data_IF_090307420782
#
_entry.id   IF_090307420782
#
_cell.length_a   1.000
_cell.length_b   1.000
_cell.length_c   1.000
_cell.angle_alpha   90.00
_cell.angle_beta   90.00
_cell.angle_gamma   90.00
#
_symmetry.space_group_name_H-M   'P 1'
#
loop_
_entity.id
_entity.type
_entity.pdbx_description
1 polymer ?
#
# COMPACT_ATOMS: atom_id res chain seq x y z
N UNK A 1 -15.96 -65.17 34.96
CA UNK A 1 -17.20 -65.02 34.02
C UNK A 1 -16.41 -64.11 33.67
N UNK A 2 -16.52 -64.52 31.81
CA UNK A 2 -16.33 -63.38 31.16
C UNK A 2 -17.14 -62.04 30.86
N UNK A 3 -16.71 -60.98 31.13
CA UNK A 3 -17.64 -59.48 30.39
C UNK A 3 -16.87 -59.31 28.98
N UNK A 4 -17.75 -59.50 28.25
CA UNK A 4 -17.53 -59.84 27.03
C UNK A 4 -18.28 -58.28 26.83
N UNK A 5 -17.34 -57.23 26.46
CA UNK A 5 -17.54 -56.00 25.97
C UNK A 5 -18.07 -55.96 24.67
N UNK A 6 -18.82 -55.85 24.13
CA UNK A 6 -19.85 -55.62 22.72
C UNK A 6 -19.42 -54.23 21.79
N UNK A 7 -17.80 -55.00 21.45
CA UNK A 7 -17.63 -54.01 20.47
C UNK A 7 -17.77 -53.64 19.31
N UNK A 8 -19.06 -54.36 18.73
CA UNK A 8 -19.41 -53.93 17.55
C UNK A 8 -20.34 -52.51 17.29
N UNK A 9 -20.64 -51.90 18.51
CA UNK A 9 -21.65 -50.46 18.73
C UNK A 9 -20.65 -49.63 18.37
N UNK A 10 -19.43 -49.78 18.94
CA UNK A 10 -18.69 -48.71 19.05
C UNK A 10 -17.75 -48.07 17.68
N UNK A 11 -17.66 -49.00 16.83
CA UNK A 11 -17.75 -48.51 15.46
C UNK A 11 -18.18 -47.75 14.67
N UNK A 12 -19.85 -48.00 14.57
CA UNK A 12 -20.65 -47.40 13.90
C UNK A 12 -20.55 -45.73 14.28
N UNK A 13 -20.70 -45.32 15.69
CA UNK A 13 -20.50 -44.04 16.30
C UNK A 13 -19.37 -43.60 15.36
N UNK A 14 -18.31 -43.98 15.50
CA UNK A 14 -16.74 -42.98 15.04
C UNK A 14 -17.04 -43.13 13.52
N UNK A 15 -17.63 -43.66 12.99
CA UNK A 15 -17.52 -43.43 11.74
C UNK A 15 -18.82 -42.21 11.28
N UNK A 16 -19.63 -41.94 11.46
CA UNK A 16 -20.82 -40.50 11.66
C UNK A 16 -19.63 -39.44 11.97
N UNK A 17 -18.86 -39.50 12.82
CA UNK A 17 -18.16 -38.61 13.57
C UNK A 17 -16.94 -38.23 12.46
N UNK A 18 -16.18 -38.79 11.53
CA UNK A 18 -15.47 -38.96 10.90
C UNK A 18 -16.37 -38.08 9.38
N UNK A 19 -17.15 -38.91 9.25
CA UNK A 19 -17.75 -38.00 7.86
C UNK A 19 -18.81 -36.92 8.25
N UNK A 20 -19.12 -36.54 9.90
CA UNK A 20 -19.22 -35.32 9.93
C UNK A 20 -18.35 -33.99 9.75
N UNK A 21 -16.96 -34.83 9.87
CA UNK A 21 -16.00 -33.51 9.83
C UNK A 21 -15.33 -33.60 8.32
N UNK A 22 -15.37 -34.60 7.89
CA UNK A 22 -15.38 -34.23 5.49
C UNK A 22 -16.29 -33.01 5.04
N UNK A 23 -17.72 -32.81 6.18
CA UNK A 23 -18.53 -32.08 5.37
C UNK A 23 -18.18 -30.65 5.06
N UNK A 24 -17.27 -29.60 6.08
CA UNK A 24 -17.45 -28.35 6.94
C UNK A 24 -15.83 -27.99 6.32
N UNK A 25 -14.79 -28.34 5.81
CA UNK A 25 -13.55 -28.09 4.83
C UNK A 25 -14.13 -27.54 3.86
N UNK A 26 -15.57 -26.63 3.93
CA UNK A 26 -15.57 -25.69 2.33
C UNK A 26 -14.58 -24.61 2.61
N UNK A 27 -13.75 -24.78 1.81
CA UNK A 27 -12.61 -23.74 1.50
C UNK A 27 -13.83 -22.50 1.21
N UNK A 28 -14.18 -21.20 2.20
CA UNK A 28 -14.72 -20.43 1.63
C UNK A 28 -13.76 -19.90 0.98
N UNK A 29 -14.70 -19.81 -0.57
CA UNK A 29 -14.16 -18.98 -1.78
C UNK A 29 -14.18 -17.45 -1.47
N UNK A 30 -13.14 -17.07 -1.33
CA UNK A 30 -12.99 -15.47 -0.86
C UNK A 30 -13.63 -14.83 -2.08
N UNK A 31 -14.93 -14.76 -2.57
CA UNK A 31 -15.47 -14.30 -3.47
C UNK A 31 -14.30 -12.93 -4.15
N UNK A 32 -13.24 -13.13 -4.90
CA UNK A 32 -12.68 -11.89 -5.46
C UNK A 32 -13.75 -10.88 -5.78
N UNK A 33 -13.71 -9.99 -4.86
CA UNK A 33 -14.72 -8.42 -5.75
C UNK A 33 -14.03 -7.27 -6.17
N UNK A 34 -12.71 -7.70 -6.37
CA UNK A 34 -11.44 -6.33 -7.04
C UNK A 34 -10.53 -6.85 -7.31
N UNK A 35 -9.97 -6.65 -8.61
CA UNK A 35 -8.59 -7.20 -9.18
C UNK A 35 -7.92 -5.64 -8.99
N UNK A 36 -6.27 -5.62 -8.34
CA UNK A 36 -5.51 -4.79 -8.49
C UNK A 36 -4.56 -4.98 -8.96
N UNK A 37 -4.08 -4.50 -10.10
CA UNK A 37 -2.69 -4.95 -10.91
C UNK A 37 -1.56 -3.68 -10.41
N UNK A 38 -0.67 -4.49 -9.67
CA UNK A 38 0.71 -3.52 -9.62
C UNK A 38 1.81 -3.74 -10.51
N UNK A 39 1.67 -2.64 -11.40
CA UNK A 39 2.93 -2.35 -12.34
C UNK A 39 4.06 -1.29 -12.17
N UNK A 40 5.25 -2.14 -12.02
CA UNK A 40 6.95 -2.02 -12.33
C UNK A 40 6.90 -0.96 -12.91
N UNK A 41 6.66 0.33 -13.12
CA UNK A 41 7.62 0.90 -14.63
C UNK A 41 9.27 2.01 -14.16
N UNK A 42 9.83 1.55 -12.77
CA UNK A 42 11.09 1.96 -12.37
C UNK A 42 11.84 1.20 -13.06
N UNK A 43 13.36 1.70 -13.35
CA UNK A 43 13.98 0.93 -13.85
C UNK A 43 15.16 0.07 -13.19
N UNK A 44 14.58 -0.10 -11.77
CA UNK A 44 14.90 -0.93 -11.08
C UNK A 44 14.00 -2.19 -9.92
N UNK A 45 13.90 -3.18 -9.66
CA UNK A 45 12.98 -4.05 -8.83
C UNK A 45 12.50 -3.03 -7.76
N UNK A 46 11.14 -3.15 -7.28
CA UNK A 46 10.58 -2.95 -6.03
C UNK A 46 9.96 -3.98 -5.58
N UNK A 47 9.84 -4.10 -4.35
CA UNK A 47 8.93 -4.57 -3.43
C UNK A 47 7.56 -4.32 -2.79
N UNK A 48 6.50 -4.31 -3.83
CA UNK A 48 5.43 -3.75 -3.35
C UNK A 48 4.64 -4.52 -2.21
N UNK A 49 4.42 -3.71 -1.41
CA UNK A 49 3.42 -4.57 -0.06
C UNK A 49 1.90 -3.83 0.37
N UNK A 50 1.45 -4.50 1.17
CA UNK A 50 0.30 -4.42 1.68
C UNK A 50 -0.39 -4.04 3.14
N UNK A 51 -1.02 -3.58 3.36
CA UNK A 51 -1.39 -3.50 4.80
C UNK A 51 -2.94 -2.95 5.16
N UNK A 52 -3.90 -4.02 5.29
CA UNK A 52 -4.98 -3.86 5.68
C UNK A 52 -5.66 -2.71 6.86
N UNK A 53 -6.64 -2.09 6.65
CA UNK A 53 -7.04 -1.84 8.01
C UNK A 53 -7.58 -2.72 8.80
N UNK A 54 -7.81 -2.28 10.32
CA UNK A 54 -8.34 -3.44 11.08
C UNK A 54 -9.93 -4.48 10.52
N UNK A 55 -9.65 -5.42 10.59
CA UNK A 55 -10.89 -6.33 10.26
C UNK A 55 -10.70 -6.83 8.52
N UNK A 56 -9.96 -6.35 7.99
CA UNK A 56 -9.69 -6.68 6.70
C UNK A 56 -8.48 -7.74 6.35
N UNK A 57 -8.64 -8.52 5.42
CA UNK A 57 -7.46 -9.17 5.13
C UNK A 57 -6.42 -9.35 4.76
N UNK A 58 -5.41 -9.51 5.00
CA UNK A 58 -4.20 -9.13 4.05
C UNK A 58 -3.55 -9.74 2.98
N UNK A 59 -3.25 -8.52 1.98
CA UNK A 59 -3.42 -9.02 0.28
C UNK A 59 -1.76 -9.66 0.19
N UNK A 60 -1.85 -10.26 -0.49
CA UNK A 60 -0.73 -11.13 -1.19
C UNK A 60 0.47 -10.77 -0.15
N UNK A 61 0.22 -12.07 0.68
CA UNK A 61 0.93 -12.36 2.44
C UNK A 61 1.38 -10.50 2.48
N UNK A 62 1.39 -9.24 2.19
CA UNK A 62 1.60 -8.22 3.10
C UNK A 62 2.93 -7.57 1.43
N UNK A 63 3.10 -8.60 0.99
CA UNK A 63 4.45 -8.00 0.47
C UNK A 63 5.14 -9.12 -1.04
N UNK A 64 5.56 -8.88 -1.77
CA UNK A 64 6.93 -9.45 -2.77
C UNK A 64 7.22 -8.58 -3.64
N UNK A 65 8.31 -9.55 -5.01
CA UNK A 65 9.24 -9.20 -5.43
C UNK A 65 8.32 -8.93 -6.78
N UNK A 66 8.84 -7.67 -7.81
CA UNK A 66 8.15 -7.11 -8.56
C UNK A 66 9.84 -6.52 -9.54
N UNK A 67 10.10 -7.10 -10.93
CA UNK A 67 10.86 -6.83 -11.62
C UNK A 67 10.96 -5.79 -12.00
N UNK A 68 11.58 -4.65 -12.46
CA UNK A 68 11.45 -3.75 -13.76
C UNK A 68 10.90 -4.64 -14.94
N UNK A 69 9.36 -3.34 -15.42
CA UNK A 69 8.85 -4.07 -16.16
C UNK A 69 7.57 -4.76 -15.76
N UNK A 70 7.29 -5.46 -14.92
CA UNK A 70 7.14 -6.70 -14.32
C UNK A 70 5.33 -6.00 -14.11
N UNK A 71 4.50 -6.92 -14.14
CA UNK A 71 2.97 -6.39 -13.66
C UNK A 71 2.82 -7.54 -13.06
N UNK A 72 2.15 -7.42 -11.34
CA UNK A 72 1.20 -8.44 -10.47
C UNK A 72 -0.14 -8.41 -10.13
N UNK A 73 -0.98 -9.04 -10.86
CA UNK A 73 -2.52 -8.76 -10.20
C UNK A 73 -2.06 -9.31 -8.84
N UNK A 74 -3.11 -8.46 -7.82
CA UNK A 74 -3.87 -9.21 -6.37
C UNK A 74 -5.07 -8.93 -6.39
N UNK A 75 -5.74 -9.97 -5.81
CA UNK A 75 -7.12 -10.25 -5.58
C UNK A 75 -7.36 -9.02 -4.31
N UNK A 76 -8.97 -8.64 -4.11
CA UNK A 76 -9.05 -8.12 -3.27
C UNK A 76 -10.10 -8.39 -2.92
N UNK A 77 -11.21 -8.67 -1.35
CA UNK A 77 -12.84 -8.53 -1.03
C UNK A 77 -13.19 -7.07 -1.59
N UNK A 78 -14.52 -7.31 -1.77
CA UNK A 78 -15.54 -6.49 -1.90
C UNK A 78 -16.10 -6.19 -0.44
N UNK A 79 -15.43 -4.75 -0.07
CA UNK A 79 -15.35 -3.91 1.34
C UNK A 79 -14.03 -3.70 1.54
N UNK A 80 -12.87 -4.32 0.97
CA UNK A 80 -11.88 -3.96 1.71
C UNK A 80 -10.78 -2.88 1.67
N UNK A 81 -10.74 -2.05 2.96
CA UNK A 81 -9.63 -0.40 3.03
C UNK A 81 -8.61 -1.36 3.34
N UNK A 82 -7.40 -0.30 3.22
CA UNK A 82 -5.87 -0.73 3.56
C UNK A 82 -5.09 -0.07 2.71
N UNK A 83 -3.94 0.10 2.94
CA UNK A 83 -2.98 0.90 2.04
C UNK A 83 -2.16 -0.15 1.25
N UNK A 84 -1.27 0.55 0.31
CA UNK A 84 -0.37 -0.06 -0.53
C UNK A 84 0.56 0.33 -1.06
N UNK A 85 2.25 0.31 -0.54
CA UNK A 85 3.28 0.85 -1.02
C UNK A 85 4.45 -0.01 -1.86
N UNK A 86 5.27 0.66 -1.80
CA UNK A 86 6.35 0.31 -2.55
C UNK A 86 8.14 0.11 -1.99
N UNK A 87 8.56 -0.66 -1.74
CA UNK A 87 9.93 -0.76 -0.79
C UNK A 87 10.92 -0.56 -1.90
N UNK A 88 11.92 0.22 -1.71
CA UNK A 88 13.27 0.11 -2.51
C UNK A 88 14.54 -0.58 -1.88
N UNK A 89 15.89 -0.79 -2.61
CA UNK A 89 16.89 -1.40 -1.89
C UNK A 89 16.75 -2.38 -1.22
N UNK A 90 16.47 -3.00 -1.26
CA UNK A 90 15.80 -4.58 -0.48
C UNK A 90 17.07 -5.44 -0.48
N UNK A 91 17.31 -6.04 0.51
CA UNK A 91 18.53 -7.41 0.69
C UNK A 91 17.48 -8.49 1.62
N UNK A 92 17.29 -9.21 1.54
CA UNK A 92 16.51 -10.30 2.02
C UNK A 92 16.97 -11.72 2.20
N UNK A 93 18.75 -11.58 1.38
CA UNK A 93 19.17 -12.91 1.80
C UNK A 93 20.16 -12.62 2.92
N UNK A 94 20.45 -12.01 3.42
CA UNK A 94 20.94 -11.62 4.79
C UNK A 94 19.94 -11.86 6.15
N UNK A 95 20.34 -12.54 7.15
CA UNK A 95 19.36 -12.69 8.02
C UNK A 95 19.31 -11.52 8.76
N UNK A 96 18.03 -10.86 8.94
CA UNK A 96 18.16 -8.75 9.39
C UNK A 96 17.91 -8.80 10.65
N UNK A 97 17.39 -9.81 11.82
CA UNK A 97 16.91 -10.09 13.14
C UNK A 97 16.00 -8.91 13.28
N UNK A 98 15.08 -8.59 12.26
CA UNK A 98 14.43 -7.31 12.56
C UNK A 98 14.51 -6.35 12.39
N UNK A 99 15.99 -5.91 11.81
CA UNK A 99 16.31 -4.84 11.07
C UNK A 99 16.14 -4.18 10.00
N UNK A 100 15.95 -3.40 9.47
CA UNK A 100 15.64 -3.01 7.95
C UNK A 100 15.89 -3.81 7.14
N UNK A 101 15.26 -4.33 6.23
CA UNK A 101 15.79 -5.45 5.09
C UNK A 101 15.82 -4.45 3.42
N UNK A 102 15.06 -3.28 3.78
CA UNK A 102 15.33 -2.17 2.89
C UNK A 102 15.94 -0.87 2.99
N UNK A 103 15.52 0.02 2.30
CA UNK A 103 16.30 1.46 2.60
C UNK A 103 15.32 2.41 2.54
N UNK A 104 14.14 2.09 2.32
CA UNK A 104 12.49 2.59 2.33
C UNK A 104 11.41 1.60 2.48
N UNK A 105 10.55 1.88 2.75
CA UNK A 105 9.08 1.21 3.64
C UNK A 105 9.18 0.11 3.80
N UNK A 106 10.39 -0.24 4.49
CA UNK A 106 10.66 -1.63 5.41
C UNK A 106 9.69 -1.89 6.02
N UNK A 107 9.39 -3.19 6.33
CA UNK A 107 8.33 -4.08 7.20
C UNK A 107 8.73 -4.42 8.10
N UNK A 108 9.59 -4.52 9.50
CA UNK A 108 10.25 -5.14 10.04
C UNK A 108 11.35 -6.04 9.15
N UNK A 109 11.80 -6.32 8.71
CA UNK A 109 13.17 -6.42 7.51
C UNK A 109 12.15 -8.08 6.80
N UNK A 110 10.96 -8.10 6.96
CA UNK A 110 10.06 -9.36 6.18
C UNK A 110 10.12 -8.66 4.45
N UNK A 111 10.00 -9.44 3.57
CA UNK A 111 9.53 -9.84 2.50
C UNK A 111 8.01 -9.72 2.71
N UNK A 112 7.46 -10.37 2.89
CA UNK A 112 6.03 -10.70 3.34
C UNK A 112 5.43 -10.03 4.38
N UNK A 113 4.98 -8.59 4.28
CA UNK A 113 4.87 -7.87 5.27
C UNK A 113 3.86 -8.86 6.51
N UNK A 114 3.11 -9.48 6.06
CA UNK A 114 2.03 -10.06 7.04
C UNK A 114 1.12 -9.04 7.71
N UNK A 115 1.04 -7.70 7.00
CA UNK A 115 0.34 -6.84 7.45
C UNK A 115 0.81 -5.37 8.12
N UNK A 116 1.96 -5.67 8.34
CA UNK A 116 2.81 -4.88 9.16
C UNK A 116 2.80 -3.53 8.09
N UNK A 117 2.36 -2.39 8.78
CA UNK A 117 2.88 -1.53 8.20
C UNK A 117 4.16 -0.84 8.36
N UNK A 118 4.75 -0.25 6.82
CA UNK A 118 5.61 -0.02 6.73
C UNK A 118 6.30 1.06 7.30
N UNK A 119 8.03 1.30 7.05
CA UNK A 119 8.65 2.33 7.98
C UNK A 119 8.15 3.75 7.37
N UNK A 120 8.14 4.67 7.62
CA UNK A 120 8.23 5.65 6.88
C UNK A 120 9.35 6.40 6.26
N UNK A 121 9.97 7.21 5.78
CA UNK A 121 8.73 7.72 4.40
C UNK A 121 8.81 6.67 2.95
N UNK A 122 7.36 6.66 2.96
CA UNK A 122 6.88 6.29 1.95
C UNK A 122 5.60 6.85 1.23
N UNK A 123 5.67 6.50 -0.16
CA UNK A 123 4.53 7.47 -1.00
C UNK A 123 3.30 5.94 -0.98
N UNK A 124 1.96 6.20 -0.38
CA UNK A 124 0.82 5.71 -0.18
C UNK A 124 -0.17 5.28 -0.81
N UNK A 125 -0.51 4.21 -1.35
CA UNK A 125 -2.01 4.15 -1.99
C UNK A 125 -3.24 3.66 -0.98
N UNK A 126 -4.31 4.80 -0.66
CA UNK A 126 -4.91 4.45 0.16
C UNK A 126 -6.62 4.09 -0.84
N UNK A 127 -6.79 3.26 -0.07
CA UNK A 127 -8.14 2.63 -1.14
C UNK A 127 -9.12 1.44 -0.19
N UNK A 128 -10.47 2.42 -0.25
CA UNK A 128 -11.57 1.46 0.25
C UNK A 128 -12.35 1.16 -1.16
N UNK A 129 -12.62 0.20 -1.00
CA UNK A 129 -13.32 -0.80 -2.48
C UNK A 129 -14.63 -0.88 -1.98
N UNK A 130 -15.49 -0.92 -2.72
CA UNK A 130 -17.45 -1.60 -2.48
C UNK A 130 -17.48 -2.74 -2.98
N UNK A 131 -18.52 -3.49 -2.67
CA UNK A 131 -18.58 -4.67 -2.70
C UNK A 131 -19.69 -4.42 -3.71
N UNK A 132 -20.13 -3.95 -3.72
CA UNK A 132 -21.29 -3.29 -4.98
C UNK A 132 -20.79 -2.70 -6.03
N UNK A 133 -20.45 -3.42 -7.65
CA UNK A 133 -19.49 -2.75 -8.32
C UNK A 133 -20.64 -0.90 -9.13
N UNK A 134 -21.54 -0.75 -8.56
CA UNK A 134 -22.39 -0.03 -9.15
C UNK A 134 -21.99 1.14 -7.72
N UNK A 135 -21.55 0.89 -6.87
CA UNK A 135 -21.09 1.87 -5.99
C UNK A 135 -19.87 1.78 -6.14
N UNK A 136 -19.35 3.28 -5.65
CA UNK A 136 -17.73 4.18 -6.02
C UNK A 136 -16.83 3.52 -4.86
N UNK A 137 -15.34 2.93 -5.43
CA UNK A 137 -14.70 3.40 -4.56
C UNK A 137 -13.66 4.08 -3.94
N UNK A 138 -13.04 4.53 -3.34
CA UNK A 138 -12.51 5.47 -2.95
C UNK A 138 -11.18 5.47 -2.55
N UNK A 139 -10.19 6.46 -2.97
CA UNK A 139 -8.97 6.26 -3.25
C UNK A 139 -8.21 7.08 -3.33
N UNK A 140 -6.93 7.38 -2.99
CA UNK A 140 -5.94 8.80 -3.22
C UNK A 140 -4.35 7.94 -3.10
N UNK A 141 -3.46 8.98 -3.33
CA UNK A 141 -2.37 9.13 -3.20
C UNK A 141 -1.58 9.91 -2.27
N UNK A 142 -1.11 9.34 -0.64
CA UNK A 142 -0.16 10.24 0.31
C UNK A 142 1.03 10.08 0.02
N UNK A 143 1.25 11.69 0.63
CA UNK A 143 2.67 11.64 0.98
C UNK A 143 2.55 12.32 2.12
N UNK A 144 1.51 11.74 3.31
CA UNK A 144 1.38 12.08 4.69
C UNK A 144 2.68 11.62 5.66
N UNK A 145 2.69 10.29 5.05
CA UNK A 145 3.80 9.49 5.52
C UNK A 145 5.43 9.57 4.46
N UNK A 146 5.15 10.57 3.81
CA UNK A 146 6.40 11.22 3.14
C UNK A 146 6.44 10.62 1.33
N UNK A 147 7.71 10.72 1.01
CA UNK A 147 7.57 10.18 -0.15
C UNK A 147 9.03 9.57 -0.44
N UNK A 148 9.26 8.19 -1.21
CA UNK A 148 9.79 7.09 -1.93
C UNK A 148 9.66 7.24 -3.61
N UNK A 149 8.30 7.38 -3.91
CA UNK A 149 8.67 6.66 -5.09
C UNK A 149 7.33 7.31 -5.66
N UNK A 150 6.99 7.72 -6.97
CA UNK A 150 6.04 8.29 -7.53
C UNK A 150 5.05 7.51 -7.94
N UNK A 151 4.21 7.30 -7.83
CA UNK A 151 2.55 6.67 -8.41
C UNK A 151 1.25 7.31 -9.50
N UNK A 152 0.98 6.42 -10.07
CA UNK A 152 -0.53 6.77 -11.22
C UNK A 152 -1.07 5.68 -10.31
N UNK A 153 -2.76 5.93 -10.20
CA UNK A 153 -3.53 5.19 -9.98
C UNK A 153 -5.00 4.97 -11.01
N UNK A 154 -4.80 4.58 -11.91
CA UNK A 154 -6.45 4.43 -12.64
C UNK A 154 -7.55 3.27 -12.86
N UNK A 155 -8.63 3.11 -13.24
CA UNK A 155 -9.40 1.81 -13.19
C UNK A 155 -9.29 1.70 -14.87
N UNK A 156 -10.11 0.22 -15.14
CA UNK A 156 -10.28 -0.75 -16.15
C UNK A 156 -11.53 -0.74 -16.46
N UNK A 157 -11.81 0.15 -17.97
CA UNK A 157 -11.74 0.81 -18.85
C UNK A 157 -10.96 1.84 -18.06
N UNK A 158 -10.08 2.54 -18.68
CA UNK A 158 -9.69 4.12 -18.03
C UNK A 158 -10.30 5.19 -18.00
N UNK A 159 -10.57 5.74 -17.06
CA UNK A 159 -11.16 6.82 -17.67
C UNK A 159 -10.49 7.95 -16.98
N UNK A 160 -10.49 9.56 -17.66
CA UNK A 160 -9.73 10.20 -16.88
C UNK A 160 -10.52 11.27 -15.49
N UNK A 161 -11.57 11.29 -15.20
CA UNK A 161 -12.25 11.49 -13.70
C UNK A 161 -11.35 10.41 -12.78
N UNK A 162 -11.15 9.01 -12.70
CA UNK A 162 -10.36 8.36 -12.34
C UNK A 162 -9.19 7.93 -11.90
N UNK A 163 -8.33 9.01 -12.85
CA UNK A 163 -6.90 8.80 -13.02
C UNK A 163 -6.22 9.81 -11.81
N UNK A 164 -5.65 9.00 -10.87
CA UNK A 164 -4.69 9.86 -10.32
C UNK A 164 -3.12 10.02 -10.90
N UNK A 165 -2.84 11.26 -11.43
CA UNK A 165 -1.36 11.30 -12.42
C UNK A 165 -0.15 10.99 -10.79
N UNK A 166 0.67 10.77 -11.58
CA UNK A 166 1.92 10.54 -11.17
C UNK A 166 2.37 12.09 -10.70
N UNK A 167 3.87 12.20 -10.20
CA UNK A 167 4.57 13.34 -9.55
C UNK A 167 4.37 13.91 -10.92
N UNK A 168 5.00 15.64 -11.10
CA UNK A 168 5.31 16.14 -11.98
C UNK A 168 6.32 16.73 -12.17
N UNK A 169 7.40 16.28 -10.65
CA UNK A 169 9.12 16.90 -10.63
C UNK A 169 9.13 15.49 -9.34
N UNK A 170 10.10 15.09 -9.77
CA UNK A 170 10.86 13.70 -8.57
C UNK A 170 10.97 14.90 -7.18
N UNK A 171 10.28 14.00 -6.61
CA UNK A 171 10.72 14.83 -5.02
C UNK A 171 11.77 15.11 -3.81
N UNK A 172 12.59 13.52 -4.78
CA UNK A 172 13.96 13.16 -4.08
C UNK A 172 15.10 14.45 -4.53
N UNK A 173 14.81 14.78 -5.85
CA UNK A 173 15.60 15.71 -6.52
C UNK A 173 15.31 17.27 -5.88
N UNK A 174 14.38 17.41 -5.32
CA UNK A 174 14.25 18.80 -4.58
C UNK A 174 13.54 18.95 -3.40
N UNK A 175 14.20 17.81 -2.51
CA UNK A 175 13.71 17.38 -1.30
C UNK A 175 14.67 18.52 -0.63
N UNK A 176 13.90 19.16 0.75
CA UNK A 176 15.26 20.26 1.47
C UNK A 176 15.85 19.31 2.22
N UNK A 177 16.90 19.44 2.45
CA UNK A 177 17.74 18.87 3.75
C UNK A 177 17.62 18.44 4.68
N UNK A 178 16.73 19.40 5.34
CA UNK A 178 15.75 19.13 6.48
C UNK A 178 15.30 17.68 6.72
N UNK A 179 14.52 17.39 5.55
CA UNK A 179 13.96 16.38 5.45
C UNK A 179 14.43 15.33 4.00
N UNK A 180 15.58 15.24 4.02
CA UNK A 180 16.70 14.30 3.24
C UNK A 180 16.25 12.69 4.06
N UNK A 181 16.16 11.58 3.18
CA UNK A 181 16.87 10.40 3.77
C UNK A 181 17.63 10.04 2.54
N UNK A 182 18.83 9.54 3.30
CA UNK A 182 20.30 9.30 2.31
C UNK A 182 20.59 8.17 2.67
N UNK A 183 20.97 7.31 1.66
CA UNK A 183 21.72 5.99 1.68
C UNK A 183 23.05 6.24 2.31
N UNK A 184 23.73 5.24 2.53
CA UNK A 184 25.09 4.70 2.40
C UNK A 184 26.65 5.10 1.63
N UNK A 185 26.16 5.69 0.30
CA UNK A 185 26.35 6.06 -0.86
C UNK A 185 25.67 7.67 -1.16
N UNK A 186 25.61 8.42 -0.13
CA UNK A 186 25.38 9.40 0.28
C UNK A 186 23.76 9.93 -1.04
N UNK A 187 23.28 9.13 -1.36
CA UNK A 187 22.36 9.06 -2.69
C UNK A 187 20.72 9.65 -1.68
N UNK A 188 19.62 10.58 -2.27
CA UNK A 188 18.82 11.25 -1.51
C UNK A 188 17.62 9.90 -1.77
N UNK A 189 17.45 8.80 -1.13
CA UNK A 189 16.30 7.58 -1.34
C UNK A 189 15.21 7.69 -0.94
N UNK A 190 15.02 8.86 -0.38
CA UNK A 190 13.74 9.61 0.04
C UNK A 190 13.46 10.48 1.01
N UNK A 191 12.27 11.51 1.18
CA UNK A 191 12.21 12.66 1.33
C UNK A 191 10.64 12.56 2.74
N UNK A 192 11.34 12.84 3.80
CA UNK A 192 10.31 12.55 4.67
C UNK A 192 9.39 13.80 4.69
N UNK A 193 8.08 13.43 5.57
CA UNK A 193 6.86 14.91 5.63
C UNK A 193 7.65 15.97 6.86
N UNK A 194 7.00 16.77 6.86
CA UNK A 194 7.33 17.46 8.12
C UNK A 194 6.62 16.99 9.43
N UNK A 195 5.56 16.27 9.17
CA UNK A 195 5.49 15.30 10.67
C UNK A 195 6.61 14.62 10.98
N UNK A 196 7.08 13.81 10.01
CA UNK A 196 8.17 12.53 10.22
C UNK A 196 9.38 13.72 10.41
N UNK A 197 9.48 14.52 10.08
CA UNK A 197 10.68 15.39 10.14
C UNK A 197 10.88 15.68 11.51
N UNK A 198 10.15 16.69 12.07
CA UNK A 198 9.77 17.55 13.19
C UNK A 198 9.15 17.04 14.54
N UNK A 199 7.81 16.45 14.22
CA UNK A 199 7.19 15.80 15.04
C UNK A 199 6.31 16.62 15.86
N UNK A 200 6.10 17.98 15.16
CA UNK A 200 5.30 19.23 15.47
C UNK A 200 3.96 19.01 15.41
N UNK A 201 3.01 19.25 16.12
CA UNK A 201 1.17 19.01 16.07
C UNK A 201 0.70 20.04 14.89
N UNK A 202 1.78 21.28 14.83
CA UNK A 202 0.95 21.66 13.46
C UNK A 202 1.63 21.33 12.36
N UNK A 203 2.72 20.63 12.43
CA UNK A 203 2.86 19.64 10.91
C UNK A 203 2.28 18.12 11.17
N UNK A 204 2.09 17.45 11.75
CA UNK A 204 0.99 16.48 12.27
C UNK A 204 -0.28 16.36 12.33
N UNK A 205 -1.10 17.77 12.71
CA UNK A 205 -2.36 18.28 12.89
C UNK A 205 -2.91 17.77 13.93
N UNK A 206 -2.03 17.44 15.23
CA UNK A 206 -2.73 16.75 15.91
C UNK A 206 -3.04 17.78 17.16
N UNK A 207 -3.97 17.67 18.04
CA UNK A 207 -4.43 18.48 19.67
C UNK A 207 -4.93 19.59 19.10
N UNK A 208 -4.63 21.05 19.59
CA UNK A 208 -5.19 22.02 18.80
C UNK A 208 -4.71 22.38 17.24
N UNK A 209 -4.43 21.09 16.90
CA UNK A 209 -5.06 21.66 15.08
C UNK A 209 -5.15 19.87 14.79
N UNK A 210 -5.95 19.69 15.20
CA UNK A 210 -6.81 18.02 15.10
C UNK A 210 -7.78 18.55 14.09
N UNK A 211 -7.98 19.77 13.50
CA UNK A 211 -9.11 20.25 12.99
C UNK A 211 -8.46 21.05 11.20
N UNK A 212 -9.07 20.42 10.10
CA UNK A 212 -9.20 21.07 8.88
C UNK A 212 -8.81 22.74 9.16
N UNK A 213 -9.54 23.36 10.13
CA UNK A 213 -9.78 24.80 10.08
C UNK A 213 -8.41 25.43 11.01
N UNK A 214 -7.94 24.39 11.76
CA UNK A 214 -6.89 24.72 12.47
C UNK A 214 -5.62 24.32 12.00
N UNK A 215 -5.78 23.12 11.51
CA UNK A 215 -4.41 22.84 10.37
C UNK A 215 -3.61 23.12 9.19
N UNK A 216 -3.33 24.17 8.91
CA UNK A 216 -3.10 25.21 7.81
C UNK A 216 -2.11 24.21 6.65
N UNK A 217 -1.88 24.26 5.61
CA UNK A 217 -0.37 23.95 5.03
C UNK A 217 0.56 24.79 5.09
N UNK A 218 1.55 23.79 4.93
CA UNK A 218 2.82 24.71 5.54
C UNK A 218 3.75 24.86 4.63
N UNK A 219 5.04 25.31 4.75
CA UNK A 219 5.61 25.51 3.24
C UNK A 219 6.51 24.38 2.56
N UNK A 220 6.73 22.48 3.45
CA UNK A 220 6.87 21.89 2.85
C UNK A 220 5.62 20.87 2.23
N UNK A 221 4.65 21.15 3.57
CA UNK A 221 3.15 20.63 2.57
C UNK A 221 2.36 20.98 1.18
N UNK A 222 3.40 22.33 0.68
CA UNK A 222 3.05 23.10 -0.29
C UNK A 222 4.45 22.84 -1.22
N UNK A 223 5.27 22.29 -0.80
CA UNK A 223 6.54 22.01 -1.80
C UNK A 223 5.46 20.60 -2.21
N UNK A 224 5.13 19.49 -1.67
CA UNK A 224 4.68 18.11 -1.74
C UNK A 224 3.66 18.38 -2.73
N UNK A 225 2.56 19.59 -2.44
CA UNK A 225 1.96 19.68 -3.23
C UNK A 225 2.31 20.35 -4.84
N UNK A 226 2.85 20.97 -4.90
CA UNK A 226 3.80 21.92 -6.26
C UNK A 226 4.19 20.46 -7.14
N UNK A 227 4.95 19.34 -5.90
CA UNK A 227 5.93 18.39 -7.04
C UNK A 227 4.25 17.45 -7.79
N UNK A 228 3.47 17.32 -6.61
CA UNK A 228 2.19 16.38 -7.12
C UNK A 228 1.20 16.45 -6.66
N UNK A 229 0.62 17.69 -7.43
CA UNK A 229 -0.90 17.97 -7.83
C UNK A 229 -2.29 17.22 -7.14
N UNK A 230 -1.62 16.21 -7.52
CA UNK A 230 -2.77 14.97 -7.41
C UNK A 230 -2.89 13.96 -5.92
N UNK A 231 -1.69 14.55 -5.02
CA UNK A 231 -1.22 13.78 -4.22
C UNK A 231 -2.43 14.64 -2.65
N UNK A 232 -2.24 13.79 -1.60
CA UNK A 232 -2.68 14.16 -0.32
C UNK A 232 -1.37 14.42 0.45
N UNK A 233 -0.83 16.01 0.64
CA UNK A 233 0.35 16.36 0.85
C UNK A 233 0.32 16.84 2.52
N UNK A 234 -1.01 16.51 3.07
CA UNK A 234 -0.86 16.49 4.81
C UNK A 234 -2.33 16.11 5.37
N UNK A 235 -2.28 16.09 6.14
CA UNK A 235 -3.50 15.37 6.85
C UNK A 235 -4.84 15.99 6.44
N UNK A 236 -4.81 17.55 6.44
CA UNK A 236 -6.24 18.14 6.04
C UNK A 236 -6.39 18.91 4.54
N UNK A 237 -5.91 18.06 3.87
CA UNK A 237 -4.88 18.97 2.53
C UNK A 237 -6.53 18.91 1.86
N UNK A 238 -6.66 20.33 1.70
CA UNK A 238 -8.23 20.77 1.06
C UNK A 238 -7.65 21.51 -0.17
N UNK A 239 -8.85 21.63 -1.32
CA UNK A 239 -9.30 20.25 -1.59
C UNK A 239 -8.95 18.80 -1.58
N UNK A 240 -9.29 18.20 -1.13
CA UNK A 240 -8.80 16.49 -0.80
C UNK A 240 -8.73 15.54 -2.17
N UNK A 241 -7.27 15.46 -2.85
CA UNK A 241 -7.88 14.82 -4.13
C UNK A 241 -7.98 13.41 -4.19
N UNK A 242 -8.82 13.16 -3.08
CA UNK A 242 -9.36 11.76 -3.28
C UNK A 242 -10.39 11.33 -4.35
N UNK A 243 -10.45 10.63 -5.36
CA UNK A 243 -11.17 9.78 -6.28
C UNK A 243 -11.72 8.91 -5.75
N UNK A 244 -12.88 9.17 -6.40
CA UNK A 244 -14.19 8.59 -6.69
C UNK A 244 -14.71 7.91 -7.51
N UNK A 245 -14.50 6.07 -8.09
CA UNK A 245 -14.67 5.48 -8.88
C UNK A 245 -15.47 4.18 -9.02
N UNK A 246 -16.05 4.05 -9.47
CA UNK A 246 -17.17 2.53 -9.94
C UNK A 246 -15.83 1.63 -11.03
N UNK A 247 -15.35 0.38 -10.39
CA UNK A 247 -14.69 -0.29 -11.38
C UNK A 247 -14.19 -1.87 -10.61
N UNK A 248 -14.08 -3.11 -11.22
CA UNK A 248 -13.69 -3.71 -10.52
C UNK A 248 -12.68 -4.29 -11.05
N UNK A 249 -11.46 -3.48 -11.20
CA UNK A 249 -9.96 -3.20 -11.74
C UNK A 249 -10.08 -1.84 -11.92
N UNK A 250 -8.40 -2.23 -11.14
CA UNK A 250 -7.97 -1.05 -10.40
C UNK A 250 -5.84 -1.12 -10.94
N UNK A 251 -5.23 -0.49 -11.80
CA UNK A 251 -3.94 0.30 -11.59
C UNK A 251 -3.02 0.75 -11.44
N UNK A 252 -2.12 0.31 -10.45
CA UNK A 252 -1.81 1.00 -9.47
C UNK A 252 0.13 0.69 -9.95
N UNK A 253 0.41 2.49 -11.27
CA UNK A 253 1.79 2.16 -11.22
C UNK A 253 2.62 2.39 -10.63
N UNK A 254 3.78 2.21 -10.42
CA UNK A 254 5.21 2.60 -9.59
C UNK A 254 5.85 2.98 -10.97
N UNK A 255 6.16 4.26 -10.59
CA UNK A 255 7.10 5.09 -11.51
C UNK A 255 6.02 5.02 -12.97
N UNK A 256 5.00 5.65 -13.01
CA UNK A 256 4.27 5.94 -14.51
C UNK A 256 4.45 6.49 -15.56
N UNK A 257 5.71 7.75 -14.98
CA UNK A 257 6.37 8.45 -16.20
C UNK A 257 7.60 8.27 -16.90
N UNK A 258 7.70 8.16 -17.65
CA UNK A 258 9.68 7.49 -18.08
C UNK A 258 10.42 8.87 -17.70
N UNK A 259 10.84 8.03 -16.22
CA UNK A 259 11.90 9.80 -15.53
C UNK A 259 13.33 9.09 -16.33
N UNK A 260 13.47 9.91 -17.19
CA UNK A 260 15.04 10.14 -17.81
C UNK A 260 14.36 10.19 -19.41
N UNK A 261 13.50 10.58 -19.86
CA UNK A 261 13.59 11.16 -22.15
C UNK A 261 12.39 12.12 -21.98
N UNK A 262 13.04 13.17 -21.48
CA UNK A 262 12.73 14.34 -22.30
C UNK A 262 13.15 16.11 -21.73
N UNK A 263 14.53 16.59 -21.84
CA UNK A 263 14.74 17.60 -21.97
C UNK A 263 15.40 17.93 -23.49
N UNK A 264 14.94 17.12 -24.41
CA UNK A 264 15.64 16.61 -25.94
C UNK A 264 14.20 16.98 -26.89
N UNK A 265 13.64 18.02 -26.90
CA UNK A 265 12.60 18.38 -27.84
C UNK A 265 11.90 19.78 -27.35
N UNK A 266 12.55 21.20 -27.63
CA UNK A 266 12.11 21.81 -27.99
C UNK A 266 13.08 23.20 -28.27
#
# INVERSE_FOLDING_TARGET
MEITMNFSRISFALQLFFICHFITSGKLREVEGCSIYISNKCPFPIWPATAPNTGHPVLANGGFYLPSGGIRRIGSPGDWSGRIWARTGCNFDVPTNHKPACETGDCDGKLECEGTIGLPPATLVEMTIQYDKKQPSFYDVSLVDGYNLPVSVTNKPSTSKCLIRGCTQNMKDTCPPELQVVNDEGQVVACKSACLAFNLDSFCCRNKYGSPEKCKPSVYSSLFKKACPSYVSYAFDTPSPVVSCSSDQFVITFCPDKWGTEHLSA
#
